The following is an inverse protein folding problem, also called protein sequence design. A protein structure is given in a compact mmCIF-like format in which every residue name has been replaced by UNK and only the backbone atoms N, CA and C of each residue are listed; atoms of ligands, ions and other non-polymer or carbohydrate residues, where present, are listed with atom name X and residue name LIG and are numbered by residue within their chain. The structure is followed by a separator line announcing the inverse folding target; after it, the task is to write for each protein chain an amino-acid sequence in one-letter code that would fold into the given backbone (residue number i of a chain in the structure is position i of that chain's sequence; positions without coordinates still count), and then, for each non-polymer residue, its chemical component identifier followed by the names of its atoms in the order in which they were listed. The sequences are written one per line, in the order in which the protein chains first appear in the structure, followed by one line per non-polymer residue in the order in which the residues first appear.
data_IF_347554592603
#
_entry.id   IF_347554592603
#
_cell.length_a   1.000
_cell.length_b   1.000
_cell.length_c   1.000
_cell.angle_alpha   90.00
_cell.angle_beta   90.00
_cell.angle_gamma   90.00
#
_symmetry.space_group_name_H-M   'P 1'
#
loop_
_entity.id
_entity.type
_entity.pdbx_description
1 polymer ?
#
# COMPACT_ATOMS: atom_id res chain seq x y z
N UNK A 1 -21.61 -5.16 1.41
CA UNK A 1 -21.32 -6.48 1.42
C UNK A 1 -21.44 -6.84 3.26
N UNK A 2 -20.65 -5.72 4.13
CA UNK A 2 -20.73 -5.74 5.55
C UNK A 2 -21.50 -5.02 6.15
N UNK A 3 -22.12 -5.58 7.25
CA UNK A 3 -23.59 -5.05 7.29
C UNK A 3 -23.90 -4.46 8.54
N UNK A 4 -22.67 -4.98 9.59
CA UNK A 4 -22.25 -4.16 10.92
C UNK A 4 -22.18 -2.54 10.58
N UNK A 5 -22.91 -2.53 11.47
CA UNK A 5 -22.86 -0.89 11.51
C UNK A 5 -21.58 -0.25 11.69
N UNK A 6 -20.71 -0.92 12.67
CA UNK A 6 -19.42 -0.20 13.35
C UNK A 6 -18.65 -0.04 12.13
N UNK A 7 -18.17 -1.29 11.29
CA UNK A 7 -17.32 -1.59 10.39
C UNK A 7 -18.16 -0.46 9.37
N UNK A 8 -18.92 -0.35 8.85
CA UNK A 8 -19.29 0.40 7.75
C UNK A 8 -19.00 2.59 8.50
N UNK A 9 -19.47 2.23 9.61
CA UNK A 9 -18.89 3.46 10.32
C UNK A 9 -17.16 4.02 10.03
N UNK A 10 -16.24 2.96 10.40
CA UNK A 10 -14.55 2.74 10.00
C UNK A 10 -14.86 2.73 8.66
N UNK A 11 -15.35 1.81 7.77
CA UNK A 11 -15.07 2.72 6.16
C UNK A 11 -15.37 3.73 5.84
N UNK A 12 -16.45 4.26 6.25
CA UNK A 12 -17.16 5.86 6.22
C UNK A 12 -15.86 6.68 6.26
N UNK A 13 -15.02 6.42 7.44
CA UNK A 13 -14.14 7.28 8.07
C UNK A 13 -13.02 7.23 6.56
N UNK A 14 -12.99 6.20 6.59
CA UNK A 14 -11.67 5.12 5.81
C UNK A 14 -11.36 5.95 4.33
N UNK A 15 -12.96 6.10 3.73
CA UNK A 15 -13.05 7.04 2.51
C UNK A 15 -12.75 8.31 2.35
N UNK A 16 -13.19 8.67 3.50
CA UNK A 16 -13.17 10.44 3.61
C UNK A 16 -11.48 10.75 4.13
N UNK A 17 -10.93 9.69 4.61
CA UNK A 17 -9.40 9.91 5.00
C UNK A 17 -8.46 9.76 3.78
N UNK A 18 -8.53 8.66 2.42
CA UNK A 18 -8.15 8.44 1.59
C UNK A 18 -8.01 9.61 0.65
N UNK A 19 -9.44 10.18 0.77
CA UNK A 19 -9.47 11.45 -0.51
C UNK A 19 -8.57 12.92 0.46
N UNK A 20 -8.19 12.95 2.08
CA UNK A 20 -6.97 13.67 2.02
C UNK A 20 -5.57 13.14 1.76
N UNK A 21 -5.38 11.74 1.89
CA UNK A 21 -4.20 11.33 1.04
C UNK A 21 -4.17 11.66 -0.33
N UNK A 22 -4.85 11.46 -1.12
CA UNK A 22 -5.01 11.83 -2.67
C UNK A 22 -4.92 12.83 -2.99
N UNK A 23 -5.44 14.16 -1.69
CA UNK A 23 -5.29 15.53 -2.25
C UNK A 23 -3.75 16.15 -1.49
N UNK A 24 -3.76 15.33 -0.36
CA UNK A 24 -1.94 15.77 0.46
C UNK A 24 -1.15 15.27 -1.13
N UNK A 25 -0.84 14.17 -1.81
CA UNK A 25 0.07 13.94 -2.95
C UNK A 25 -0.23 14.59 -3.82
N UNK A 26 -1.37 15.19 -4.21
CA UNK A 26 -1.29 15.89 -5.45
C UNK A 26 -0.93 17.57 -4.96
N UNK A 27 -0.54 17.50 -3.53
CA UNK A 27 -0.07 18.84 -3.85
C UNK A 27 1.16 19.18 -3.22
N UNK A 28 1.83 17.88 -2.91
CA UNK A 28 3.15 17.40 -2.68
C UNK A 28 4.04 17.32 -4.25
N UNK A 29 3.25 16.51 -4.93
CA UNK A 29 3.65 16.33 -6.82
C UNK A 29 3.15 18.33 -7.30
N UNK A 30 2.89 18.48 -7.03
CA UNK A 30 2.44 20.37 -7.65
C UNK A 30 3.49 21.32 -6.87
N UNK A 31 3.85 20.81 -5.60
CA UNK A 31 4.98 21.43 -5.27
C UNK A 31 6.19 21.07 -6.02
N UNK A 32 6.42 20.12 -5.96
CA UNK A 32 8.04 19.54 -6.46
C UNK A 32 8.27 19.24 -7.55
N UNK A 33 7.00 19.25 -8.46
CA UNK A 33 7.33 18.68 -10.28
C UNK A 33 6.65 19.84 -10.73
N UNK A 34 7.43 20.61 -11.38
CA UNK A 34 7.05 21.92 -11.75
C UNK A 34 6.68 22.54 -13.82
N UNK A 35 7.64 20.97 -13.72
CA UNK A 35 7.02 20.29 -15.51
C UNK A 35 5.50 20.42 -15.71
N UNK A 36 4.60 21.02 -16.76
CA UNK A 36 3.49 20.28 -16.71
C UNK A 36 3.83 18.64 -17.30
N UNK A 37 4.38 18.28 -18.25
CA UNK A 37 4.54 17.10 -18.74
C UNK A 37 5.02 16.02 -17.80
N UNK A 38 6.23 16.46 -17.41
CA UNK A 38 6.70 15.40 -15.67
C UNK A 38 5.56 14.67 -15.31
N UNK A 39 4.64 16.05 -14.77
CA UNK A 39 3.55 16.04 -14.11
C UNK A 39 2.53 15.36 -14.81
N UNK A 40 2.32 15.36 -15.62
CA UNK A 40 0.80 14.56 -16.88
C UNK A 40 1.26 12.73 -16.73
N UNK A 41 2.55 12.92 -16.77
CA UNK A 41 3.13 11.20 -17.06
C UNK A 41 3.56 10.54 -15.86
N UNK A 42 3.07 11.50 -14.39
CA UNK A 42 2.81 10.83 -12.92
C UNK A 42 2.02 10.48 -12.61
N UNK A 43 0.77 11.64 -12.69
CA UNK A 43 -0.37 11.21 -12.47
C UNK A 43 -1.11 10.51 -13.47
N UNK A 44 -1.04 9.67 -14.54
CA UNK A 44 -0.65 8.68 -15.17
C UNK A 44 0.05 7.65 -15.48
N UNK A 45 0.90 7.40 -13.89
CA UNK A 45 1.92 6.73 -13.50
C UNK A 45 1.06 4.97 -13.96
N UNK A 46 -0.02 4.82 -13.64
CA UNK A 46 -0.56 3.20 -14.19
C UNK A 46 -0.74 2.62 -15.22
N UNK A 47 -0.28 4.04 -16.23
CA UNK A 47 -0.18 3.88 -17.72
C UNK A 47 1.18 3.84 -18.08
N UNK A 48 1.99 4.76 -17.49
CA UNK A 48 3.18 5.04 -17.79
C UNK A 48 4.67 4.35 -17.03
N UNK A 49 3.99 3.88 -16.06
CA UNK A 49 5.00 3.13 -14.80
C UNK A 49 4.89 1.55 -14.89
N UNK A 50 5.53 0.75 -15.66
CA UNK A 50 4.88 -0.89 -15.67
C UNK A 50 4.62 -1.42 -14.26
N UNK A 51 6.03 -1.30 -13.11
CA UNK A 51 5.80 -1.28 -12.11
C UNK A 51 4.57 -1.16 -11.08
N UNK A 52 3.61 0.00 -11.27
CA UNK A 52 2.77 0.58 -11.06
C UNK A 52 1.33 -0.21 -11.73
N UNK A 53 1.45 -0.27 -12.97
CA UNK A 53 0.51 -1.37 -13.78
C UNK A 53 0.49 -2.79 -12.87
N UNK A 54 1.58 -3.18 -12.70
CA UNK A 54 1.57 -4.84 -12.25
C UNK A 54 1.20 -4.52 -10.87
N UNK A 55 1.24 -3.32 -10.13
CA UNK A 55 0.57 -3.96 -8.87
C UNK A 55 -1.10 -3.18 -8.97
N UNK A 56 -1.66 -2.81 -9.73
CA UNK A 56 -3.06 -2.07 -10.35
C UNK A 56 -3.58 -3.57 -10.88
N UNK A 57 -3.07 -4.76 -11.37
CA UNK A 57 -3.17 -5.81 -12.17
C UNK A 57 -3.17 -6.96 -11.00
N UNK A 58 -2.42 -6.99 -10.16
CA UNK A 58 -2.44 -7.86 -9.41
C UNK A 58 -4.10 -7.27 -7.79
N UNK A 59 -3.72 -6.14 -8.06
CA UNK A 59 -4.77 -5.37 -7.35
C UNK A 59 -6.39 -6.19 -7.86
N UNK A 60 -6.62 -5.94 -8.84
CA UNK A 60 -7.66 -6.14 -10.17
C UNK A 60 -8.13 -8.13 -9.72
N UNK A 61 -6.78 -8.31 -10.22
CA UNK A 61 -7.18 -10.18 -9.94
C UNK A 61 -7.34 -10.54 -8.81
N UNK A 62 -7.26 -9.99 -7.93
CA UNK A 62 -8.24 -10.09 -6.42
C UNK A 62 -9.35 -9.44 -5.91
N UNK A 63 -9.43 -8.46 -6.37
CA UNK A 63 -10.23 -7.11 -5.54
C UNK A 63 -11.62 -7.15 -6.79
N UNK A 64 -12.40 -8.43 -6.92
CA UNK A 64 -13.31 -8.43 -7.98
C UNK A 64 -14.50 -9.16 -7.81
N UNK A 65 -15.79 -9.26 -8.79
CA UNK A 65 -16.91 -10.22 -7.97
C UNK A 65 -16.43 -11.61 -8.18
N UNK A 66 -15.97 -12.70 -8.97
CA UNK A 66 -15.63 -13.46 -9.02
C UNK A 66 -15.30 -14.58 -7.47
N UNK A 67 -14.37 -13.32 -6.76
CA UNK A 67 -13.33 -13.88 -5.43
C UNK A 67 -14.51 -13.78 -4.77
N UNK A 68 -14.03 -14.61 -3.35
CA UNK A 68 -14.82 -14.55 -2.39
C UNK A 68 -14.65 -13.34 -1.16
N UNK A 69 -15.42 -13.13 -0.84
CA UNK A 69 -15.46 -11.98 0.39
C UNK A 69 -13.81 -11.82 0.85
N UNK A 70 -13.73 -12.67 1.52
CA UNK A 70 -12.43 -13.52 2.55
C UNK A 70 -11.09 -13.24 1.73
N UNK A 71 -11.00 -14.03 0.23
CA UNK A 71 -10.05 -13.49 -0.46
C UNK A 71 -10.09 -12.01 -0.87
N UNK A 72 -10.83 -11.23 -1.34
CA UNK A 72 -10.76 -9.66 -1.40
C UNK A 72 -10.34 -8.97 0.13
N UNK A 73 -10.94 -9.70 0.86
CA UNK A 73 -10.54 -8.81 2.40
C UNK A 73 -8.87 -8.94 2.72
N UNK A 74 -8.39 -9.91 2.60
CA UNK A 74 -7.08 -10.19 2.92
C UNK A 74 -6.20 -9.58 1.62
N UNK A 75 -6.40 -9.99 0.48
CA UNK A 75 -6.12 -8.33 -0.70
C UNK A 75 -6.00 -7.28 -0.44
N UNK A 76 -7.00 -6.99 0.05
CA UNK A 76 -7.29 -5.29 0.56
C UNK A 76 -6.36 -5.34 2.12
N UNK A 77 -6.20 -6.13 2.89
CA UNK A 77 -5.45 -5.73 3.86
C UNK A 77 -4.08 -5.97 3.31
N UNK A 78 -3.37 -6.83 2.48
CA UNK A 78 -2.33 -6.53 1.34
C UNK A 78 -2.45 -4.91 0.74
N UNK A 79 -3.09 -4.49 0.22
CA UNK A 79 -3.45 -3.27 -0.58
C UNK A 79 -2.47 -2.25 0.39
N UNK A 80 -3.40 -2.03 1.95
CA UNK A 80 -3.05 -1.32 2.48
C UNK A 80 -1.64 -1.33 3.30
N UNK A 81 -1.36 -2.98 3.86
CA UNK A 81 -0.12 -3.17 4.83
C UNK A 81 1.01 -3.41 3.84
N UNK A 82 1.08 -3.78 2.65
CA UNK A 82 1.97 -4.25 2.34
C UNK A 82 2.77 -3.35 0.65
N UNK A 83 1.29 -3.36 -0.15
CA UNK A 83 1.71 -2.16 -0.92
C UNK A 83 2.32 -0.83 -0.57
N UNK A 84 2.93 -0.20 -0.88
CA UNK A 84 3.94 1.15 -0.41
C UNK A 84 4.85 0.98 0.68
N UNK A 85 4.75 -0.09 1.41
CA UNK A 85 5.01 -0.23 2.65
C UNK A 85 7.23 0.06 2.33
N UNK A 86 7.32 -0.31 1.38
CA UNK A 86 8.41 0.50 0.40
C UNK A 86 9.05 1.52 0.14
N UNK A 87 7.78 2.31 -0.25
CA UNK A 87 7.82 3.66 -0.44
C UNK A 87 8.02 4.45 1.13
N UNK A 88 7.08 4.31 1.69
CA UNK A 88 7.32 4.86 3.55
C UNK A 88 8.60 4.44 4.07
N UNK A 89 9.02 3.28 3.87
CA UNK A 89 10.22 3.36 4.31
C UNK A 89 11.17 4.72 3.52
N UNK A 90 11.25 4.15 2.49
CA UNK A 90 11.74 4.95 1.71
C UNK A 90 11.91 6.37 2.27
N UNK A 91 10.83 7.00 2.52
CA UNK A 91 10.80 8.09 3.07
C UNK A 91 10.99 8.93 4.22
N UNK A 92 11.01 7.66 5.17
CA UNK A 92 11.24 7.77 6.42
C UNK A 92 13.06 7.96 6.26
N UNK A 93 14.01 6.90 5.38
CA UNK A 93 15.25 7.19 5.01
C UNK A 93 15.55 9.01 5.06
N UNK A 94 14.59 9.43 3.94
CA UNK A 94 14.75 10.93 4.01
C UNK A 94 14.38 11.50 5.58
N UNK A 95 13.81 11.07 6.28
CA UNK A 95 13.63 11.91 7.66
C UNK A 95 14.23 11.63 8.66
N UNK A 96 15.45 10.51 8.65
CA UNK A 96 16.90 10.01 9.57
C UNK A 96 17.49 11.06 9.02
N UNK A 97 17.58 11.70 7.43
CA UNK A 97 18.73 12.63 7.05
C UNK A 97 18.18 14.38 7.30
N UNK A 98 17.38 14.57 7.93
CA UNK A 98 16.52 15.47 8.01
C UNK A 98 16.37 16.62 7.30
N UNK A 99 15.34 15.32 6.00
CA UNK A 99 15.53 16.25 4.68
C UNK A 99 13.95 15.94 4.67
N UNK A 100 13.33 17.35 3.92
CA UNK A 100 11.54 17.42 3.51
C UNK A 100 10.99 17.03 4.41
N UNK A 101 10.90 17.92 5.46
CA UNK A 101 10.22 17.97 6.91
C UNK A 101 8.52 17.80 6.34
N UNK A 102 7.97 18.60 5.32
CA UNK A 102 6.70 18.33 5.22
C UNK A 102 6.26 16.90 4.25
N UNK A 103 7.18 16.74 3.58
CA UNK A 103 6.45 15.21 2.99
C UNK A 103 6.90 14.28 3.93
N UNK A 104 7.98 14.14 4.66
CA UNK A 104 8.24 13.16 5.81
C UNK A 104 7.17 13.02 6.83
N UNK A 105 6.71 14.40 7.42
CA UNK A 105 5.37 14.83 8.18
C UNK A 105 3.79 14.16 7.96
N UNK A 106 3.97 14.39 6.37
CA UNK A 106 2.70 14.02 5.91
C UNK A 106 3.02 11.95 5.74
N UNK A 107 4.09 11.56 5.59
CA UNK A 107 4.32 10.18 5.14
C UNK A 107 3.84 9.59 6.49
N UNK A 108 4.33 10.33 7.57
CA UNK A 108 4.10 9.78 9.24
C UNK A 108 2.65 9.62 9.03
N UNK A 109 1.54 10.46 9.31
CA UNK A 109 0.31 10.76 9.16
C UNK A 109 -0.39 9.35 8.55
N UNK A 110 -0.24 9.72 7.04
CA UNK A 110 -0.36 8.58 6.22
C UNK A 110 -0.40 7.05 6.63
N UNK A 111 1.29 6.95 6.72
CA UNK A 111 1.47 5.21 6.87
C UNK A 111 0.76 5.28 8.26
N UNK A 112 0.80 6.08 9.07
CA UNK A 112 -0.08 5.74 10.40
C UNK A 112 -1.52 4.69 10.56
N UNK A 113 -2.23 5.79 9.05
CA UNK A 113 -3.48 5.40 9.18
C UNK A 113 -3.42 4.08 8.51
N UNK A 114 -2.90 3.94 7.10
CA UNK A 114 -2.42 2.63 6.46
C UNK A 114 -2.69 1.34 6.95
N UNK A 115 -1.75 2.02 8.50
CA UNK A 115 -1.26 0.35 9.23
C UNK A 115 -2.79 0.70 9.86
N UNK A 116 -3.37 2.06 10.50
CA UNK A 116 -4.93 1.58 10.98
C UNK A 116 -6.10 0.79 9.94
N UNK A 117 -5.77 0.89 9.16
CA UNK A 117 -6.64 0.15 8.03
C UNK A 117 -6.38 -0.88 7.56
N UNK A 118 -5.06 -1.84 7.16
CA UNK A 118 -4.89 -2.98 7.42
C UNK A 118 -5.47 -3.74 8.61
N UNK A 119 -4.95 -3.24 9.97
CA UNK A 119 -5.60 -3.61 11.44
C UNK A 119 -6.90 -4.11 11.57
N UNK A 120 -7.73 -3.06 10.71
CA UNK A 120 -9.02 -3.23 10.63
C UNK A 120 -9.64 -3.98 9.76
N UNK A 121 -8.63 -4.91 8.86
CA UNK A 121 -8.81 -5.60 7.96
C UNK A 121 -8.43 -6.77 8.32
N UNK A 122 -7.66 -6.87 9.17
CA UNK A 122 -7.39 -8.23 10.19
C UNK A 122 -7.96 -8.72 11.11
N UNK A 123 -8.61 -7.56 12.15
CA UNK A 123 -9.97 -7.42 12.88
C UNK A 123 -10.99 -8.05 11.82
N UNK A 124 -11.36 -7.51 11.18
CA UNK A 124 -12.92 -8.16 10.26
C UNK A 124 -12.13 -9.92 9.58
N UNK A 125 -11.45 -9.89 9.41
CA UNK A 125 -10.82 -11.20 9.34
C UNK A 125 -11.23 -11.73 10.29
N UNK A 126 -10.14 -11.73 11.48
CA UNK A 126 -10.74 -12.93 12.16
C UNK A 126 -11.99 -13.09 12.95
N UNK A 127 -12.61 -11.84 12.48
CA UNK A 127 -14.26 -12.08 12.68
C UNK A 127 -15.04 -13.17 12.10
N UNK A 128 -13.99 -13.94 10.89
CA UNK A 128 -14.61 -14.69 9.88
C UNK A 128 -14.93 -16.27 10.70
N UNK A 129 -15.82 -16.92 11.14
CA UNK A 129 -15.58 -18.31 11.57
C UNK A 129 -15.59 -19.13 10.47
N UNK A 130 -16.46 -19.14 9.07
CA UNK A 130 -17.25 -20.26 8.82
C UNK A 130 -16.59 -20.05 6.98
N UNK A 131 -16.12 -19.12 6.85
CA UNK A 131 -15.35 -18.37 5.36
C UNK A 131 -13.78 -18.14 5.55
N UNK A 132 -13.16 -18.41 6.72
CA UNK A 132 -11.44 -18.21 6.58
C UNK A 132 -11.16 -19.62 5.74
N UNK A 133 -10.29 -18.80 4.58
CA UNK A 133 -9.39 -19.59 4.23
C UNK A 133 -8.30 -20.61 3.60
N UNK A 134 -7.96 -21.13 3.69
CA UNK A 134 -6.58 -22.38 4.10
C UNK A 134 -5.46 -21.37 4.05
N UNK A 135 -4.34 -21.60 4.68
CA UNK A 135 -3.10 -20.73 4.81
C UNK A 135 -2.82 -20.82 3.47
N UNK A 136 -2.69 -22.02 2.90
CA UNK A 136 -1.94 -22.06 1.27
C UNK A 136 -2.13 -20.73 0.37
N UNK A 137 -3.52 -20.30 0.54
CA UNK A 137 -4.65 -19.58 0.02
C UNK A 137 -4.27 -18.08 0.42
N UNK A 138 -4.06 -17.48 1.24
CA UNK A 138 -3.51 -16.64 2.35
C UNK A 138 -2.61 -16.41 1.92
N UNK A 139 -1.29 -17.13 1.84
CA UNK A 139 0.01 -17.04 1.96
C UNK A 139 0.42 -17.27 -0.02
N UNK A 140 -0.84 -16.94 -0.70
CA UNK A 140 -0.87 -17.40 -2.02
C UNK A 140 -0.72 -15.48 -2.37
N UNK A 141 -1.96 -15.11 -1.77
CA UNK A 141 -2.29 -13.59 -2.37
C UNK A 141 -1.15 -12.63 -1.40
N UNK A 142 -0.97 -13.16 -0.24
CA UNK A 142 0.16 -12.53 0.24
C UNK A 142 1.39 -12.26 -0.33
N UNK A 143 2.15 -13.14 -1.03
CA UNK A 143 3.25 -13.22 -1.64
C UNK A 143 3.27 -12.79 -2.82
N UNK A 144 1.96 -13.11 -4.07
CA UNK A 144 1.76 -11.79 -4.78
C UNK A 144 2.02 -10.40 -4.62
N UNK A 145 1.57 -9.97 -3.75
CA UNK A 145 1.72 -8.27 -2.85
C UNK A 145 2.76 -8.21 -2.66
N UNK A 146 4.17 -9.10 -1.80
CA UNK A 146 5.49 -8.83 -1.98
C UNK A 146 5.92 -8.97 -3.05
N UNK A 147 5.45 -9.92 -4.29
CA UNK A 147 6.36 -9.67 -5.44
C UNK A 147 6.57 -8.59 -6.11
N UNK A 148 4.85 -8.10 -6.40
CA UNK A 148 4.74 -6.86 -6.68
C UNK A 148 5.49 -5.28 -6.67
N UNK A 149 5.53 -5.27 -5.04
CA UNK A 149 5.84 -4.47 -4.30
C UNK A 149 7.27 -4.51 -4.70
N UNK A 150 8.06 -5.62 -4.33
CA UNK A 150 9.72 -5.39 -4.79
C UNK A 150 10.59 -5.01 -5.79
N UNK A 151 9.38 -5.32 -7.01
CA UNK A 151 9.64 -5.10 -8.42
C UNK A 151 9.46 -3.66 -8.33
N UNK A 152 8.46 -2.99 -8.02
CA UNK A 152 8.50 -1.64 -7.78
C UNK A 152 9.37 -0.97 -7.09
N UNK A 153 9.89 -1.11 -5.64
CA UNK A 153 11.07 -0.89 -5.18
C UNK A 153 12.43 -1.29 -5.78
N UNK A 154 12.73 -1.88 -6.35
CA UNK A 154 13.63 -2.51 -7.47
C UNK A 154 13.94 -1.52 -8.84
N UNK A 155 12.85 -1.17 -9.72
CA UNK A 155 12.73 -0.82 -11.15
C UNK A 155 12.32 0.68 -10.92
N UNK A 156 11.23 1.37 -10.00
CA UNK A 156 10.84 2.49 -10.08
C UNK A 156 11.64 3.08 -9.36
N UNK A 157 11.26 2.84 -8.02
CA UNK A 157 12.23 3.86 -7.30
C UNK A 157 13.58 2.63 -6.44
N UNK A 158 14.45 2.44 -7.12
CA UNK A 158 15.70 1.69 -6.90
C UNK A 158 16.36 2.62 -5.70
N UNK A 159 16.05 2.11 -4.33
CA UNK A 159 16.22 2.91 -2.82
C UNK A 159 18.06 3.17 -3.27
N UNK A 160 18.35 2.68 -3.73
CA UNK A 160 20.08 3.13 -4.06
C UNK A 160 20.24 4.27 -4.38
N UNK A 161 19.53 4.70 -5.37
CA UNK A 161 19.49 6.25 -5.81
C UNK A 161 19.34 7.12 -4.38
N UNK A 162 19.21 6.97 -3.33
CA UNK A 162 18.50 7.55 -2.16
C UNK A 162 19.44 7.26 -0.78
N UNK A 163 20.13 6.02 -1.19
CA UNK A 163 21.42 5.72 -0.51
C UNK A 163 20.75 4.61 0.66
N UNK A 164 19.64 3.87 0.11
CA UNK A 164 19.45 2.67 0.62
C UNK A 164 19.91 1.48 0.52
N UNK A 165 19.97 0.48 0.86
CA UNK A 165 20.77 -1.31 0.20
C UNK A 165 18.85 -1.92 -0.58
N UNK A 166 18.81 -2.05 -1.41
CA UNK A 166 18.02 -2.98 -2.14
C UNK A 166 17.30 -4.13 -1.49
N UNK A 167 18.60 -4.92 -1.44
CA UNK A 167 18.42 -6.06 -0.13
C UNK A 167 17.86 -5.91 0.87
N UNK A 168 18.21 -5.09 1.71
CA UNK A 168 17.62 -4.78 3.15
C UNK A 168 16.03 -4.56 2.34
N UNK A 169 15.83 -3.42 1.48
CA UNK A 169 14.22 -3.31 1.21
C UNK A 169 13.45 -4.20 0.76
N UNK A 170 14.23 -5.20 0.32
CA UNK A 170 13.37 -6.94 0.01
C UNK A 170 13.00 -7.52 1.31
N UNK A 171 14.10 -7.32 2.44
CA UNK A 171 13.58 -7.82 3.35
C UNK A 171 12.76 -7.37 4.18
N UNK A 172 12.71 -6.11 4.38
CA UNK A 172 11.50 -5.36 5.33
C UNK A 172 10.29 -5.78 4.74
N UNK A 173 10.50 -5.42 3.22
CA UNK A 173 8.92 -6.22 2.81
C UNK A 173 8.20 -7.52 2.70
N UNK A 174 9.10 -8.59 3.22
CA UNK A 174 9.11 -9.68 3.67
C UNK A 174 8.73 -9.64 5.00
N UNK A 175 9.31 -8.82 5.78
CA UNK A 175 9.35 -8.63 7.30
C UNK A 175 7.77 -8.06 7.71
N UNK A 176 7.51 -7.34 6.85
CA UNK A 176 5.95 -6.70 7.15
C UNK A 176 4.85 -7.83 6.68
N UNK A 177 5.22 -8.23 5.64
CA UNK A 177 4.65 -9.38 4.89
C UNK A 177 4.32 -10.68 6.25
N UNK A 178 5.14 -10.96 6.62
CA UNK A 178 5.61 -12.09 7.85
C UNK A 178 4.50 -11.52 9.28
N UNK A 179 4.75 -10.06 9.45
CA UNK A 179 3.85 -9.43 10.36
C UNK A 179 2.27 -9.19 10.21
N UNK A 180 2.03 -9.10 8.70
CA UNK A 180 0.54 -9.48 8.62
C UNK A 180 0.09 -10.49 8.11
N UNK A 181 0.83 -11.73 8.86
CA UNK A 181 0.53 -12.94 8.66
C UNK A 181 0.20 -13.21 10.06
N UNK A 182 0.48 -12.71 10.77
CA UNK A 182 0.65 -13.23 12.63
C UNK A 182 -0.57 -12.73 12.90
#
# INVERSE_FOLDING_TARGET
EVQCPEARAFYGFQIAMENIHSETYSLLIDNYIKDPEEKDKIFRAMETVPSVQKKAEWALSWINDDNCFSERLIAFACVEGILFSGSFCAIYWLKKRGLMPGLTFSNELISRDEGLHADFACLLYNMLTYTRLPDERVHEIVRGAVDVERVFISESLPVSLIGMNSQLMCRYIEFVADRLLV
#
